data_IF_308319154347
#
_entry.id   IF_308319154347
#
_cell.length_a   1.000
_cell.length_b   1.000
_cell.length_c   1.000
_cell.angle_alpha   90.00
_cell.angle_beta   90.00
_cell.angle_gamma   90.00
#
_symmetry.space_group_name_H-M   'P 1'
#
loop_
_entity.id
_entity.type
_entity.pdbx_description
1 polymer ?
#
# COMPACT_ATOMS: atom_id res chain seq x y z
N UNK A 1 3.34 21.52 -61.22
CA UNK A 1 4.70 21.73 -60.96
C UNK A 1 5.11 20.79 -60.29
N UNK A 2 6.34 20.46 -61.25
CA UNK A 2 7.44 19.22 -60.40
C UNK A 2 7.33 18.63 -58.92
N UNK A 3 7.13 17.96 -58.42
CA UNK A 3 6.81 17.10 -57.51
C UNK A 3 8.30 16.24 -57.88
N UNK A 4 9.66 17.14 -57.95
CA UNK A 4 10.75 16.53 -57.75
C UNK A 4 10.82 15.56 -56.79
N UNK A 5 11.70 14.58 -56.58
CA UNK A 5 12.19 13.89 -55.90
C UNK A 5 12.94 14.58 -54.54
N UNK A 6 12.44 14.82 -53.71
CA UNK A 6 13.07 15.32 -52.31
C UNK A 6 12.61 14.52 -51.07
N UNK A 7 14.22 13.45 -50.65
CA UNK A 7 14.15 12.82 -49.87
C UNK A 7 14.55 10.66 -49.80
N UNK A 8 15.20 10.88 -49.45
CA UNK A 8 15.77 9.09 -50.25
C UNK A 8 14.31 8.35 -48.83
N UNK A 9 14.90 7.19 -48.78
CA UNK A 9 14.38 5.88 -47.89
C UNK A 9 13.82 6.45 -46.91
N UNK A 10 13.46 7.58 -46.38
CA UNK A 10 13.05 8.44 -44.95
C UNK A 10 12.08 9.50 -45.01
N UNK A 11 11.80 9.77 -46.32
CA UNK A 11 11.02 10.93 -46.66
C UNK A 11 10.96 12.54 -45.50
N UNK A 12 10.87 13.30 -46.05
CA UNK A 12 11.36 14.86 -45.76
C UNK A 12 11.00 15.13 -44.35
N UNK A 13 12.75 15.49 -43.94
CA UNK A 13 13.05 15.48 -42.35
C UNK A 13 12.25 16.75 -41.54
N UNK A 14 11.30 17.57 -42.37
CA UNK A 14 10.74 18.87 -42.10
C UNK A 14 9.14 18.23 -41.48
N UNK A 15 8.78 16.88 -42.01
CA UNK A 15 7.10 16.26 -42.59
C UNK A 15 7.41 15.47 -40.77
N UNK A 16 8.38 14.36 -41.17
CA UNK A 16 9.07 14.22 -39.64
C UNK A 16 8.82 14.86 -38.24
N UNK A 17 9.58 15.60 -38.22
CA UNK A 17 9.66 16.57 -37.25
C UNK A 17 8.62 17.59 -36.94
N UNK A 18 7.30 17.89 -37.89
CA UNK A 18 5.75 18.29 -37.60
C UNK A 18 5.30 17.13 -37.01
N UNK A 19 4.99 15.93 -37.20
CA UNK A 19 4.64 14.71 -36.89
C UNK A 19 5.07 14.52 -35.16
N UNK A 20 6.03 14.57 -34.90
CA UNK A 20 6.43 14.35 -33.55
C UNK A 20 5.82 15.86 -32.97
N UNK A 21 6.50 17.00 -33.17
CA UNK A 21 5.80 18.51 -32.82
C UNK A 21 4.28 18.24 -32.43
N UNK A 22 3.28 17.53 -33.47
CA UNK A 22 1.74 17.62 -33.39
C UNK A 22 1.51 16.61 -32.53
N UNK A 23 1.81 15.54 -32.49
CA UNK A 23 2.27 14.20 -31.68
C UNK A 23 2.18 15.20 -29.81
N UNK A 24 3.43 15.54 -29.80
CA UNK A 24 3.62 16.14 -28.33
C UNK A 24 3.13 16.97 -27.89
N UNK A 25 2.21 17.83 -28.95
CA UNK A 25 2.02 19.07 -28.63
C UNK A 25 -0.09 18.31 -28.52
N UNK A 26 -0.22 17.63 -28.44
CA UNK A 26 -1.91 16.95 -28.60
C UNK A 26 -2.38 17.23 -29.94
N UNK A 27 -1.79 18.29 -30.48
CA UNK A 27 -2.61 18.50 -32.21
C UNK A 27 -3.03 17.65 -33.39
N UNK A 28 -4.32 17.05 -32.49
CA UNK A 28 -5.12 16.29 -33.88
C UNK A 28 -5.19 16.64 -34.60
N UNK A 29 -5.58 17.96 -34.86
CA UNK A 29 -6.07 19.31 -36.40
C UNK A 29 -4.54 18.79 -37.29
N UNK A 30 -3.54 19.24 -36.54
CA UNK A 30 -2.54 19.13 -37.30
C UNK A 30 -1.88 17.34 -37.80
N UNK A 31 -2.55 16.37 -36.96
CA UNK A 31 -2.24 15.31 -37.26
C UNK A 31 -3.21 14.75 -38.41
N UNK A 32 -4.79 15.09 -38.51
CA UNK A 32 -5.67 14.80 -39.43
C UNK A 32 -5.14 15.30 -40.75
N UNK A 33 -4.67 17.14 -40.75
CA UNK A 33 -3.99 17.30 -42.20
C UNK A 33 -2.41 16.29 -42.44
N UNK A 34 -1.81 16.17 -41.58
CA UNK A 34 -0.62 14.85 -42.03
C UNK A 34 -1.55 14.06 -42.66
N UNK A 35 -2.28 13.11 -41.94
CA UNK A 35 -2.57 11.96 -41.99
C UNK A 35 -3.23 11.53 -43.36
N UNK A 36 -3.51 12.44 -44.15
CA UNK A 36 -4.29 12.81 -45.44
C UNK A 36 -3.25 12.39 -46.54
N UNK A 37 -2.18 13.11 -46.14
CA UNK A 37 -0.93 12.90 -46.94
C UNK A 37 0.21 11.74 -46.78
N UNK A 38 0.84 12.68 -45.77
CA UNK A 38 2.13 11.89 -45.44
C UNK A 38 2.30 10.99 -44.77
N UNK A 39 1.36 10.73 -44.03
CA UNK A 39 1.30 9.32 -43.04
C UNK A 39 0.12 8.39 -43.46
N UNK A 40 -0.52 8.54 -44.86
CA UNK A 40 -1.36 8.27 -45.77
C UNK A 40 -0.53 6.78 -45.76
N UNK A 41 0.99 6.60 -46.12
CA UNK A 41 2.25 5.50 -46.26
C UNK A 41 2.40 5.29 -44.76
N UNK A 42 2.11 4.27 -44.13
CA UNK A 42 2.62 3.67 -42.96
C UNK A 42 3.86 3.16 -42.92
N UNK A 43 4.51 3.01 -43.29
CA UNK A 43 6.17 3.49 -43.20
C UNK A 43 6.81 4.35 -42.81
N UNK A 44 6.11 5.60 -43.19
CA UNK A 44 6.60 7.17 -42.62
C UNK A 44 5.80 7.51 -40.84
N UNK A 45 5.09 6.71 -40.17
CA UNK A 45 4.69 6.47 -38.75
C UNK A 45 5.76 5.88 -38.13
N UNK A 46 6.05 4.79 -38.50
CA UNK A 46 7.50 4.08 -38.39
C UNK A 46 9.10 4.77 -37.72
N UNK A 47 8.98 5.95 -38.94
CA UNK A 47 10.09 6.74 -39.37
C UNK A 47 10.21 8.04 -38.34
N UNK A 48 8.99 8.07 -37.52
CA UNK A 48 8.68 9.01 -37.31
C UNK A 48 9.12 8.75 -35.45
N UNK A 49 10.69 8.71 -35.41
CA UNK A 49 11.17 8.59 -33.95
C UNK A 49 12.15 9.88 -33.04
N UNK A 50 12.41 10.18 -32.60
CA UNK A 50 13.55 10.61 -31.63
C UNK A 50 14.53 10.54 -31.86
N UNK A 51 15.77 11.42 -31.22
CA UNK A 51 16.81 11.34 -30.90
C UNK A 51 16.94 10.24 -29.66
N UNK A 52 16.21 9.92 -28.75
CA UNK A 52 16.36 8.71 -28.16
C UNK A 52 15.60 6.99 -28.84
N UNK A 53 14.94 7.36 -30.09
CA UNK A 53 14.62 6.34 -30.70
C UNK A 53 12.80 6.07 -29.90
N UNK A 54 12.31 7.31 -29.58
CA UNK A 54 10.90 7.03 -29.06
C UNK A 54 10.16 7.37 -30.49
N UNK A 55 9.31 6.55 -30.14
CA UNK A 55 8.13 6.36 -32.22
C UNK A 55 6.97 7.54 -31.15
N UNK A 56 6.28 7.21 -32.24
CA UNK A 56 4.83 8.65 -32.28
C UNK A 56 4.34 7.98 -30.94
N UNK A 57 3.58 6.69 -30.95
CA UNK A 57 2.99 6.25 -29.72
C UNK A 57 4.11 6.22 -28.24
N UNK A 58 5.27 6.50 -28.32
CA UNK A 58 6.12 6.79 -26.95
C UNK A 58 5.73 8.26 -26.99
N UNK A 59 6.02 8.76 -27.54
CA UNK A 59 5.51 10.78 -28.04
C UNK A 59 4.14 11.02 -27.39
N UNK A 60 3.32 10.08 -27.33
CA UNK A 60 1.76 10.49 -27.81
C UNK A 60 0.94 10.17 -26.24
N UNK A 61 2.15 9.63 -25.17
CA UNK A 61 2.17 9.41 -23.86
C UNK A 61 1.73 10.64 -23.54
N UNK A 62 0.53 10.97 -22.72
CA UNK A 62 0.35 12.18 -21.99
C UNK A 62 -0.45 11.80 -20.60
N UNK A 63 -1.16 12.86 -19.65
CA UNK A 63 -2.53 12.20 -18.89
C UNK A 63 -3.47 11.94 -19.62
N UNK A 64 -4.14 12.50 -20.71
CA UNK A 64 -4.71 12.23 -21.75
C UNK A 64 -4.52 10.94 -22.47
N UNK A 65 -5.55 10.21 -22.54
CA UNK A 65 -5.29 9.10 -23.85
C UNK A 65 -5.78 9.49 -25.18
N UNK A 66 -6.26 10.74 -25.12
CA UNK A 66 -6.54 11.21 -27.02
C UNK A 66 -5.84 11.26 -27.86
N UNK A 67 -4.52 11.71 -28.02
CA UNK A 67 -3.15 11.99 -28.66
C UNK A 67 -2.76 10.45 -28.95
N UNK A 68 -2.87 9.29 -28.02
CA UNK A 68 -2.39 7.90 -28.29
C UNK A 68 -3.90 7.15 -28.94
N UNK A 69 -4.67 7.42 -28.17
CA UNK A 69 -5.98 6.98 -29.18
C UNK A 69 -5.90 7.07 -30.71
N UNK A 70 -5.75 8.42 -31.32
CA UNK A 70 -5.59 8.69 -32.43
C UNK A 70 -4.54 7.87 -33.38
N UNK A 71 -3.17 8.00 -32.78
CA UNK A 71 -1.78 7.74 -33.19
C UNK A 71 -1.99 5.41 -32.98
N UNK A 72 -2.81 5.37 -32.33
CA UNK A 72 -2.74 3.63 -31.98
C UNK A 72 -3.82 3.67 -32.84
N UNK A 73 -5.41 3.71 -32.58
CA UNK A 73 -6.70 3.46 -33.74
C UNK A 73 -6.26 4.06 -34.96
N UNK A 74 -6.26 5.28 -35.44
CA UNK A 74 -6.50 5.97 -36.44
C UNK A 74 -4.77 5.08 -38.04
N UNK A 75 -3.76 6.01 -37.06
CA UNK A 75 -2.40 5.97 -37.30
C UNK A 75 -1.80 4.43 -37.71
N UNK A 76 -2.52 3.50 -36.87
CA UNK A 76 -2.26 1.83 -36.72
C UNK A 76 -0.80 1.98 -35.79
N UNK A 77 0.32 3.14 -35.26
CA UNK A 77 1.27 2.80 -35.02
C UNK A 77 1.23 1.54 -34.64
N UNK A 78 3.01 0.92 -34.33
CA UNK A 78 3.34 0.16 -33.54
C UNK A 78 3.45 0.18 -32.47
N UNK A 79 2.56 -0.24 -31.18
CA UNK A 79 2.38 -0.25 -30.02
C UNK A 79 3.58 -1.08 -29.02
N UNK A 80 4.05 -2.25 -29.76
CA UNK A 80 5.59 -2.97 -29.64
C UNK A 80 6.49 -2.69 -30.20
N UNK A 81 6.88 -1.52 -30.91
CA UNK A 81 8.16 -0.28 -30.89
C UNK A 81 8.69 0.08 -29.82
N UNK A 82 10.29 -0.54 -29.65
CA UNK A 82 10.99 -0.21 -28.87
C UNK A 82 11.89 1.33 -28.96
N UNK A 83 12.24 1.92 -28.40
CA UNK A 83 13.16 3.03 -27.57
C UNK A 83 14.77 2.21 -27.85
N UNK A 84 15.43 3.23 -27.96
CA UNK A 84 16.79 2.99 -27.75
C UNK A 84 17.67 2.17 -26.51
N UNK A 85 16.44 2.06 -25.42
CA UNK A 85 16.63 1.22 -24.24
C UNK A 85 15.87 0.34 -24.09
N UNK A 86 15.39 -0.36 -25.40
CA UNK A 86 14.67 -1.17 -25.52
C UNK A 86 13.48 -1.12 -24.80
N UNK A 87 12.90 0.42 -24.17
CA UNK A 87 11.76 -0.06 -23.89
C UNK A 87 10.20 0.63 -24.64
N UNK A 88 9.20 -0.33 -24.41
CA UNK A 88 8.17 -0.02 -25.22
C UNK A 88 7.42 0.96 -24.92
N UNK A 89 6.30 1.65 -25.61
CA UNK A 89 5.04 2.13 -24.88
C UNK A 89 4.79 2.55 -23.56
N UNK A 90 4.68 0.96 -23.46
CA UNK A 90 3.78 0.59 -22.29
C UNK A 90 5.04 0.93 -20.56
N UNK A 91 6.37 0.57 -21.33
CA UNK A 91 7.13 0.92 -20.29
C UNK A 91 7.11 2.70 -19.37
N UNK A 92 7.10 2.99 -20.56
CA UNK A 92 6.98 4.83 -20.49
C UNK A 92 5.72 4.61 -19.93
N UNK A 93 4.68 4.45 -20.30
CA UNK A 93 3.12 4.72 -19.53
C UNK A 93 3.15 4.62 -18.08
N UNK A 94 3.66 3.20 -17.60
CA UNK A 94 3.81 2.76 -16.26
C UNK A 94 4.80 3.59 -15.41
N UNK A 95 6.04 4.10 -16.49
CA UNK A 95 7.01 4.94 -15.22
C UNK A 95 5.89 6.36 -14.87
N UNK A 96 4.94 6.92 -15.51
CA UNK A 96 4.10 7.89 -14.81
C UNK A 96 2.85 8.02 -14.67
N UNK A 97 2.56 6.73 -13.94
CA UNK A 97 1.43 6.28 -13.73
C UNK A 97 0.29 6.57 -14.66
N UNK A 98 0.69 6.68 -15.85
CA UNK A 98 -0.72 6.97 -16.88
C UNK A 98 -1.42 6.22 -17.22
N UNK A 99 -2.62 5.61 -16.26
CA UNK A 99 -3.77 4.21 -16.00
C UNK A 99 -4.24 4.37 -17.30
N UNK A 100 -4.54 5.13 -17.75
CA UNK A 100 -5.95 5.36 -19.14
C UNK A 100 -5.02 4.59 -20.68
N UNK A 101 -3.50 5.36 -20.25
CA UNK A 101 -2.44 5.11 -21.70
C UNK A 101 -2.28 3.47 -21.65
N UNK A 102 -1.89 2.93 -20.19
CA UNK A 102 -1.61 1.20 -20.00
C UNK A 102 -3.08 0.89 -20.62
N UNK A 103 -4.27 1.17 -20.09
CA UNK A 103 -5.38 0.22 -20.61
C UNK A 103 -5.18 0.16 -21.87
N UNK A 104 -4.90 1.41 -22.63
CA UNK A 104 -5.45 1.85 -24.10
C UNK A 104 -4.45 0.86 -25.00
N UNK A 105 -3.29 1.26 -24.24
CA UNK A 105 -2.10 0.42 -24.99
C UNK A 105 -2.48 -1.51 -25.23
N UNK A 106 -2.52 -1.84 -23.49
CA UNK A 106 -2.89 -3.55 -23.51
C UNK A 106 -4.23 -3.78 -24.01
N UNK A 107 -5.29 -3.21 -24.56
CA UNK A 107 -6.53 -3.11 -25.11
C UNK A 107 -6.11 -3.02 -26.63
N UNK A 108 -5.30 -2.59 -27.28
CA UNK A 108 -4.96 -2.65 -28.81
C UNK A 108 -3.64 -3.29 -28.55
N UNK A 109 -3.38 -4.23 -28.09
CA UNK A 109 -2.65 -5.34 -28.09
C UNK A 109 -0.78 -5.39 -27.57
N UNK A 110 -0.31 -4.38 -26.93
CA UNK A 110 0.92 -4.02 -26.41
C UNK A 110 1.06 -5.34 -25.66
N UNK A 111 2.50 -5.92 -25.84
CA UNK A 111 3.03 -6.94 -25.14
C UNK A 111 3.62 -6.70 -24.08
N UNK A 112 2.80 -6.80 -22.99
CA UNK A 112 3.38 -7.20 -21.61
C UNK A 112 4.46 -8.15 -21.04
N UNK A 113 5.10 -8.59 -21.93
CA UNK A 113 5.95 -9.39 -21.77
C UNK A 113 7.43 -8.94 -22.58
N UNK A 114 7.79 -7.83 -23.76
CA UNK A 114 9.03 -7.23 -24.04
C UNK A 114 9.34 -6.89 -22.85
N UNK A 115 10.84 -7.04 -23.06
CA UNK A 115 11.69 -7.10 -22.18
C UNK A 115 12.85 -5.46 -22.65
N UNK A 116 12.94 -4.61 -21.35
CA UNK A 116 13.76 -3.33 -21.81
C UNK A 116 15.37 -3.99 -21.77
N UNK A 117 16.28 -3.36 -22.45
CA UNK A 117 17.74 -3.78 -22.28
C UNK A 117 17.95 -3.98 -20.87
N UNK A 118 17.38 -4.22 -19.73
CA UNK A 118 17.93 -4.44 -18.34
C UNK A 118 17.09 -5.70 -18.40
N UNK A 119 16.40 -6.59 -19.21
CA UNK A 119 15.27 -7.22 -19.37
C UNK A 119 14.52 -7.34 -18.17
N UNK A 120 13.80 -5.83 -17.60
CA UNK A 120 12.97 -5.14 -17.20
C UNK A 120 11.66 -5.49 -17.77
N UNK A 121 11.03 -6.16 -17.14
CA UNK A 121 9.06 -5.92 -18.11
C UNK A 121 8.21 -4.28 -17.40
N UNK A 122 7.41 -4.15 -18.18
CA UNK A 122 6.58 -3.14 -17.94
C UNK A 122 6.20 -3.25 -16.34
N UNK A 123 5.99 -4.62 -15.99
CA UNK A 123 5.23 -4.88 -14.41
C UNK A 123 6.65 -4.47 -13.58
N UNK A 124 7.80 -4.74 -13.97
CA UNK A 124 8.65 -4.26 -13.11
C UNK A 124 9.33 -2.82 -12.91
N UNK A 125 8.67 -2.65 -14.25
CA UNK A 125 8.82 -0.32 -14.16
C UNK A 125 7.74 0.14 -13.40
N UNK A 126 6.60 -0.51 -13.47
CA UNK A 126 5.84 -0.36 -12.83
C UNK A 126 5.55 -0.44 -11.04
N UNK A 127 6.37 -1.44 -10.92
CA UNK A 127 6.82 -1.25 -9.42
C UNK A 127 8.19 -0.54 -8.79
N UNK A 128 8.96 -0.79 -9.72
CA UNK A 128 10.21 0.45 -9.68
C UNK A 128 9.92 1.71 -9.30
N UNK A 129 8.50 2.43 -10.20
CA UNK A 129 7.72 3.82 -9.96
C UNK A 129 6.96 4.05 -9.18
N UNK A 130 6.13 2.81 -8.24
CA UNK A 130 5.24 3.38 -7.86
C UNK A 130 3.55 2.87 -7.84
N UNK A 131 3.85 2.94 -9.20
CA UNK A 131 2.93 2.94 -10.15
C UNK A 131 1.63 1.89 -9.81
N UNK A 132 1.31 1.59 -8.69
CA UNK A 132 -0.07 0.51 -8.38
C UNK A 132 -1.09 0.26 -9.10
N UNK A 133 -1.59 1.27 -10.07
CA UNK A 133 -2.72 1.16 -10.54
C UNK A 133 -2.64 0.50 -12.17
N UNK A 134 -1.37 1.04 -12.63
CA UNK A 134 -0.64 -0.08 -13.55
C UNK A 134 -0.25 -1.37 -13.29
N UNK A 135 0.07 -1.44 -12.15
CA UNK A 135 0.26 -2.84 -11.88
C UNK A 135 -0.98 -3.57 -11.70
N UNK A 136 -2.05 -3.12 -11.09
CA UNK A 136 -3.53 -3.78 -11.03
C UNK A 136 -4.06 -4.27 -12.40
N UNK A 137 -3.85 -3.22 -13.51
CA UNK A 137 -3.96 -3.02 -14.44
C UNK A 137 -3.19 -3.87 -15.53
N UNK A 138 -2.64 -4.27 -15.52
CA UNK A 138 -1.56 -5.05 -16.02
C UNK A 138 -1.51 -6.52 -15.44
N UNK A 139 -1.54 -6.51 -14.23
CA UNK A 139 -2.31 -8.03 -13.41
C UNK A 139 -3.49 -8.68 -13.53
N UNK A 140 -4.54 -7.88 -13.92
CA UNK A 140 -5.74 -8.42 -14.46
C UNK A 140 -5.86 -8.97 -16.28
N UNK A 141 -5.15 -7.87 -16.64
CA UNK A 141 -4.97 -8.80 -18.44
C UNK A 141 -4.31 -9.93 -18.37
N UNK A 142 -3.14 -9.90 -17.78
CA UNK A 142 -1.99 -11.53 -17.78
C UNK A 142 -3.10 -12.43 -17.64
N UNK A 143 -2.53 -13.42 -18.69
CA UNK A 143 -3.21 -14.93 -18.60
C UNK A 143 -2.33 -15.74 -17.02
N UNK A 144 -0.98 -15.41 -16.99
CA UNK A 144 -0.54 -16.15 -15.77
C UNK A 144 -0.43 -14.99 -14.67
N UNK A 145 -1.11 -14.48 -13.66
CA UNK A 145 -0.76 -13.46 -12.74
C UNK A 145 0.42 -13.91 -11.78
N UNK A 146 -0.07 -14.66 -11.15
CA UNK A 146 0.53 -15.52 -10.24
C UNK A 146 2.61 -15.91 -10.71
N UNK A 147 2.48 -16.17 -12.11
CA UNK A 147 3.93 -15.60 -12.76
C UNK A 147 4.73 -14.75 -12.77
N UNK A 148 3.56 -13.48 -13.10
CA UNK A 148 3.56 -12.30 -13.30
C UNK A 148 4.79 -11.16 -12.50
N UNK A 149 4.06 -11.48 -11.11
CA UNK A 149 4.21 -10.97 -9.95
C UNK A 149 5.95 -11.57 -9.57
N UNK A 150 6.09 -12.75 -10.29
CA UNK A 150 7.68 -13.19 -9.52
C UNK A 150 8.40 -13.47 -11.30
N UNK A 151 8.10 -12.41 -12.37
CA UNK A 151 9.01 -12.33 -13.26
C UNK A 151 10.47 -12.27 -12.15
N UNK A 152 11.27 -12.47 -13.06
CA UNK A 152 12.86 -11.98 -12.73
C UNK A 152 13.36 -11.38 -14.03
N UNK A 153 14.03 -9.88 -13.70
CA UNK A 153 14.39 -8.86 -14.93
C UNK A 153 16.10 -9.87 -14.55
N UNK A 154 17.14 -9.07 -15.53
CA UNK A 154 18.59 -9.69 -16.08
C UNK A 154 19.19 -10.23 -14.96
N UNK A 155 19.16 -9.32 -13.89
CA UNK A 155 19.58 -9.71 -12.45
C UNK A 155 19.05 -10.58 -11.72
N UNK A 156 18.48 -11.55 -12.38
CA UNK A 156 17.37 -12.06 -11.31
C UNK A 156 16.38 -11.39 -10.35
N UNK A 157 16.31 -9.91 -10.47
CA UNK A 157 15.65 -9.44 -9.66
C UNK A 157 13.86 -9.31 -9.81
N UNK A 158 13.39 -9.96 -8.64
CA UNK A 158 12.09 -9.77 -8.82
C UNK A 158 11.69 -8.10 -8.55
N UNK A 159 10.23 -7.83 -8.85
CA UNK A 159 9.76 -6.48 -8.79
C UNK A 159 9.57 -6.16 -7.44
N UNK A 160 9.71 -7.24 -6.28
CA UNK A 160 9.62 -7.00 -4.87
C UNK A 160 11.41 -6.42 -4.36
N UNK A 161 12.30 -6.89 -5.14
CA UNK A 161 13.50 -6.21 -5.26
C UNK A 161 13.79 -4.70 -5.42
N UNK A 162 13.12 -4.46 -6.78
CA UNK A 162 12.99 -3.08 -7.10
C UNK A 162 12.28 -1.94 -6.26
N UNK A 163 11.25 -2.47 -5.28
CA UNK A 163 10.32 -1.64 -4.88
C UNK A 163 10.95 -1.64 -3.21
N UNK A 164 11.89 -2.92 -3.00
CA UNK A 164 12.83 -2.74 -1.86
C UNK A 164 14.04 -2.19 -1.80
N UNK A 165 14.14 -1.58 -3.10
CA UNK A 165 15.20 -0.71 -3.05
C UNK A 165 15.09 0.65 -3.47
N UNK A 166 13.56 1.25 -3.71
CA UNK A 166 12.80 2.36 -3.51
C UNK A 166 12.71 2.76 -2.12
N UNK A 167 12.04 1.81 -1.47
CA UNK A 167 11.16 1.90 -0.24
C UNK A 167 9.97 2.00 -0.01
N UNK A 168 8.82 2.40 -1.14
CA UNK A 168 7.59 1.91 -1.46
C UNK A 168 6.94 0.59 -0.25
N UNK A 169 6.48 1.20 0.47
CA UNK A 169 6.28 -0.01 1.13
C UNK A 169 4.16 -0.57 0.46
N UNK A 170 3.66 0.39 -0.04
CA UNK A 170 2.28 0.05 -0.92
C UNK A 170 2.72 -0.65 -1.37
N UNK A 171 3.62 -1.07 -2.61
CA UNK A 171 4.04 -1.53 -3.64
C UNK A 171 4.58 -3.08 -3.10
N UNK A 172 5.02 -2.99 -2.03
CA UNK A 172 5.75 -4.42 -1.74
C UNK A 172 4.87 -4.90 -0.85
N UNK A 173 3.34 -4.27 -0.03
CA UNK A 173 2.28 -4.92 0.13
C UNK A 173 1.91 -5.54 -0.48
N UNK A 174 1.27 -4.74 -1.95
CA UNK A 174 0.69 -5.07 -3.05
C UNK A 174 1.32 -6.36 -3.45
N UNK A 175 1.98 -6.30 -3.84
CA UNK A 175 3.08 -7.59 -4.43
C UNK A 175 3.11 -8.85 -3.45
N UNK A 176 2.89 -8.82 -2.18
CA UNK A 176 3.55 -10.04 -1.56
C UNK A 176 2.00 -10.57 -1.07
N UNK A 177 0.39 -9.64 -1.50
CA UNK A 177 -0.64 -10.12 -1.20
C UNK A 177 -1.34 -10.51 -2.55
N UNK A 178 -0.63 -10.17 -3.57
CA UNK A 178 -0.59 -10.97 -5.17
C UNK A 178 0.02 -11.90 -5.07
N UNK A 179 0.92 -12.57 -4.32
CA UNK A 179 1.83 -14.05 -4.36
C UNK A 179 2.96 -13.95 -4.64
N UNK A 180 3.54 -12.48 -4.44
CA UNK A 180 5.13 -12.65 -4.28
C UNK A 180 5.95 -13.52 -3.48
N UNK A 181 6.76 -14.00 -4.23
CA UNK A 181 7.76 -14.63 -3.35
C UNK A 181 8.56 -14.06 -2.40
N UNK A 182 8.58 -13.64 -1.01
CA UNK A 182 8.99 -13.02 0.08
C UNK A 182 10.90 -12.81 -0.14
N UNK A 183 11.36 -14.27 -0.17
CA UNK A 183 13.03 -14.67 -0.21
C UNK A 183 13.60 -15.09 -1.29
N UNK A 184 13.10 -14.76 -2.53
CA UNK A 184 13.88 -14.62 -3.85
C UNK A 184 15.01 -14.19 -3.76
N UNK A 185 15.93 -14.70 -4.35
CA UNK A 185 17.54 -14.08 -4.76
C UNK A 185 17.73 -13.98 -5.73
N UNK A 186 18.12 -12.49 -5.89
CA UNK A 186 18.70 -12.20 -6.96
C UNK A 186 20.29 -12.70 -7.83
N UNK A 187 20.76 -11.76 -8.71
CA UNK A 187 22.46 -12.77 -8.88
C UNK A 187 23.30 -12.17 -8.20
N UNK A 188 23.26 -11.86 -7.14
CA UNK A 188 24.04 -11.13 -5.78
C UNK A 188 23.49 -11.94 -4.76
N UNK A 189 22.73 -13.19 -5.09
CA UNK A 189 22.20 -14.24 -4.02
C UNK A 189 21.72 -12.78 -2.98
N UNK A 190 21.06 -11.22 -3.26
CA UNK A 190 20.73 -11.07 -1.60
C UNK A 190 18.91 -10.86 -2.06
N UNK A 191 18.35 -11.57 -1.03
CA UNK A 191 16.68 -11.55 -0.76
C UNK A 191 16.14 -9.53 -1.07
N UNK A 192 14.97 -9.72 -1.02
CA UNK A 192 14.16 -7.96 -1.61
C UNK A 192 14.28 -7.39 0.58
N UNK A 193 14.58 -8.43 1.16
CA UNK A 193 15.00 -7.98 2.58
C UNK A 193 16.34 -7.66 2.67
N UNK A 194 17.53 -8.32 2.57
CA UNK A 194 18.69 -7.86 2.19
C UNK A 194 18.61 -6.40 1.62
N UNK A 195 18.04 -6.17 0.18
CA UNK A 195 18.07 -5.14 -0.48
C UNK A 195 17.72 -4.00 0.47
N UNK A 196 16.49 -4.16 0.51
CA UNK A 196 15.67 -3.20 1.91
C UNK A 196 16.46 -2.49 2.81
N UNK A 197 17.50 -3.78 3.51
CA UNK A 197 18.16 -3.45 4.55
C UNK A 197 19.93 -2.70 4.16
N UNK A 198 20.24 -3.23 2.97
CA UNK A 198 21.21 -2.43 2.63
C UNK A 198 20.76 -0.78 2.44
N UNK A 199 19.73 -0.52 1.68
CA UNK A 199 19.49 0.85 1.53
C UNK A 199 19.37 1.28 2.43
N UNK A 200 18.45 1.28 3.37
CA UNK A 200 18.14 1.66 4.74
C UNK A 200 16.35 1.78 4.74
N UNK A 201 15.65 0.98 3.93
CA UNK A 201 14.36 1.51 4.18
C UNK A 201 13.56 0.48 5.01
N UNK A 202 13.69 1.17 6.57
CA UNK A 202 12.96 0.40 7.24
C UNK A 202 11.86 0.34 7.28
N UNK A 203 10.49 0.59 6.76
CA UNK A 203 9.17 0.60 6.88
C UNK A 203 9.07 -0.69 5.63
N UNK A 204 9.52 -0.69 4.87
CA UNK A 204 9.73 -1.76 3.82
C UNK A 204 10.39 -2.91 4.83
N UNK A 205 11.27 -2.76 5.35
CA UNK A 205 11.65 -4.02 6.31
C UNK A 205 11.45 -4.61 7.32
N UNK A 206 10.57 -3.91 7.84
CA UNK A 206 9.53 -4.31 9.07
C UNK A 206 8.66 -4.65 8.38
N UNK A 207 7.53 -4.15 7.22
CA UNK A 207 6.74 -5.20 6.63
C UNK A 207 7.53 -6.20 6.14
N UNK A 208 8.60 -6.67 5.37
CA UNK A 208 8.99 -8.01 4.59
C UNK A 208 8.98 -8.98 6.14
N UNK A 209 9.49 -7.96 6.83
CA UNK A 209 9.72 -9.17 8.70
C UNK A 209 8.50 -9.97 9.16
N UNK A 210 7.39 -8.75 9.31
CA UNK A 210 5.60 -8.88 9.38
C UNK A 210 5.28 -10.22 8.53
N UNK A 211 5.97 -10.51 7.24
CA UNK A 211 5.34 -11.36 6.78
C UNK A 211 6.66 -12.54 6.64
N UNK A 212 7.10 -13.07 7.43
CA UNK A 212 8.21 -14.10 7.71
C UNK A 212 9.00 -14.43 6.40
N UNK A 213 9.68 -12.94 6.66
CA UNK A 213 11.22 -12.87 5.30
C UNK A 213 12.07 -13.71 6.19
N UNK A 214 13.03 -14.50 5.61
CA UNK A 214 14.12 -15.47 6.41
C UNK A 214 15.21 -13.90 6.51
N UNK A 215 15.38 -13.26 7.67
CA UNK A 215 16.16 -12.74 7.99
C UNK A 215 18.39 -12.66 8.27
N UNK A 216 17.85 -14.43 8.56
CA UNK A 216 19.27 -14.99 8.11
C UNK A 216 19.75 -15.54 6.67
N UNK A 217 19.22 -14.83 5.86
CA UNK A 217 20.02 -14.75 4.31
C UNK A 217 20.78 -14.03 4.48
N UNK A 218 22.14 -14.18 3.32
CA UNK A 218 23.14 -13.78 3.07
C UNK A 218 23.49 -13.77 1.95
N UNK A 219 23.93 -12.34 0.97
CA UNK A 219 24.41 -12.00 -0.15
C UNK A 219 24.99 -12.97 -0.18
N UNK A 220 25.94 -13.29 -2.06
CA UNK A 220 27.13 -13.88 -2.35
C UNK A 220 28.55 -13.97 -1.83
N UNK A 221 28.82 -12.59 -0.81
CA UNK A 221 29.70 -12.14 -0.13
C UNK A 221 29.71 -13.01 1.54
N UNK A 222 28.38 -13.42 1.70
CA UNK A 222 28.24 -14.39 3.07
C UNK A 222 27.51 -13.12 3.70
N UNK A 223 27.14 -11.98 3.60
CA UNK A 223 26.64 -10.49 4.51
C UNK A 223 25.29 -10.72 4.65
N UNK A 224 24.95 -11.11 5.52
CA UNK A 224 23.53 -10.97 6.56
C UNK A 224 23.08 -9.96 6.47
N UNK A 225 21.95 -9.52 7.08
CA UNK A 225 21.18 -8.25 7.24
C UNK A 225 21.59 -7.16 8.07
N UNK A 226 22.71 -7.44 9.46
CA UNK A 226 22.83 -7.54 10.08
C UNK A 226 24.56 -7.25 9.70
N UNK A 227 25.19 -7.48 9.03
CA UNK A 227 26.30 -6.80 8.28
C UNK A 227 25.91 -5.58 8.08
N UNK A 228 25.23 -5.54 7.20
CA UNK A 228 24.68 -4.37 6.01
C UNK A 228 24.58 -3.10 7.09
N UNK A 229 23.46 -3.52 8.71
CA UNK A 229 23.35 -2.56 9.19
C UNK A 229 25.04 -2.39 10.10
N UNK A 230 25.76 -2.94 10.27
CA UNK A 230 27.02 -2.85 11.24
C UNK A 230 27.71 -1.75 10.88
N UNK A 231 27.51 -1.59 9.68
CA UNK A 231 28.20 -1.06 8.06
C UNK A 231 27.90 0.45 8.40
N UNK A 232 26.17 1.04 8.06
CA UNK A 232 25.28 1.87 8.30
C UNK A 232 25.57 2.24 9.61
N UNK A 233 25.70 1.47 10.70
CA UNK A 233 25.37 1.90 12.21
C UNK A 233 23.61 2.29 12.43
N UNK A 234 23.08 1.33 11.40
CA UNK A 234 20.61 1.65 11.38
C UNK A 234 20.73 1.10 12.49
N UNK A 235 20.94 1.08 13.71
CA UNK A 235 20.26 0.66 14.85
C UNK A 235 18.76 0.17 15.24
N UNK A 236 17.77 1.19 14.66
CA UNK A 236 16.07 0.66 14.27
C UNK A 236 16.24 -0.54 13.59
N UNK A 237 17.18 -0.89 12.10
CA UNK A 237 16.92 -2.00 11.43
C UNK A 237 17.54 -3.14 11.93
N UNK A 238 18.34 -2.93 12.75
CA UNK A 238 19.55 -4.04 13.25
C UNK A 238 18.56 -4.44 14.73
N UNK A 239 17.68 -3.80 15.16
CA UNK A 239 16.99 -4.03 16.26
C UNK A 239 15.63 -5.05 16.25
N UNK A 240 15.06 -4.60 15.10
CA UNK A 240 14.05 -5.05 14.17
C UNK A 240 14.73 -6.11 13.71
N UNK A 241 15.59 -6.33 12.95
CA UNK A 241 16.19 -7.77 12.57
C UNK A 241 16.13 -8.81 13.84
N UNK A 242 17.24 -8.20 14.92
CA UNK A 242 17.07 -9.39 16.25
C UNK A 242 16.35 -9.36 17.17
N UNK A 243 14.93 -9.15 17.17
CA UNK A 243 13.69 -9.05 17.49
C UNK A 243 12.97 -9.87 16.70
N UNK A 244 13.16 -10.46 15.44
CA UNK A 244 12.87 -11.08 14.28
C UNK A 244 13.76 -12.11 14.28
N UNK A 245 14.98 -12.71 15.17
CA UNK A 245 15.21 -13.84 15.64
C UNK A 245 16.80 -13.93 14.47
N UNK A 246 17.23 -12.81 14.19
CA UNK A 246 18.21 -12.97 12.86
C UNK A 246 19.08 -12.99 13.91
N UNK A 247 20.38 -13.75 13.59
CA UNK A 247 21.80 -14.62 14.40
C UNK A 247 22.72 -13.73 13.70
N UNK A 248 23.30 -13.40 15.02
CA UNK A 248 24.38 -12.46 15.06
C UNK A 248 25.14 -12.95 14.46
N UNK A 249 25.55 -14.38 14.91
CA UNK A 249 26.93 -14.90 14.78
C UNK A 249 27.13 -15.98 12.93
N UNK A 250 26.48 -15.36 12.04
CA UNK A 250 26.32 -15.48 11.29
C UNK A 250 28.08 -14.95 10.39
N UNK A 251 28.23 -15.53 9.93
CA UNK A 251 30.08 -15.10 9.10
C UNK A 251 30.27 -15.03 7.85
N UNK A 252 30.52 -13.75 7.05
CA UNK A 252 30.31 -13.68 5.60
C UNK A 252 31.58 -14.24 5.48
N UNK A 253 32.43 -14.22 3.74
CA UNK A 253 32.93 -14.88 3.24
C UNK A 253 34.30 -14.63 3.84
N UNK A 254 34.84 -13.56 4.55
CA UNK A 254 36.36 -13.41 5.24
C UNK A 254 36.32 -13.74 6.57
N UNK A 255 35.06 -14.39 7.27
CA UNK A 255 34.84 -14.70 8.78
C UNK A 255 34.38 -13.45 9.76
N UNK A 256 34.58 -12.67 9.09
CA UNK A 256 33.77 -11.64 10.10
C UNK A 256 32.30 -11.90 10.26
N UNK A 257 32.36 -11.28 11.44
CA UNK A 257 30.54 -11.59 12.00
C UNK A 257 29.99 -9.92 12.31
N UNK A 258 28.89 -9.45 12.06
CA UNK A 258 28.46 -8.23 12.28
C UNK A 258 29.28 -7.61 13.29
N UNK A 259 29.87 -7.66 14.32
CA UNK A 259 30.66 -7.22 15.07
C UNK A 259 31.95 -6.92 14.76
N UNK A 260 32.71 -7.45 14.35
CA UNK A 260 34.02 -7.37 12.96
C UNK A 260 33.30 -6.13 12.24
N UNK A 261 32.45 -6.19 11.59
CA UNK A 261 32.07 -5.17 10.53
C UNK A 261 31.98 -3.33 11.01
N UNK A 262 31.12 -3.45 12.47
CA UNK A 262 30.96 -2.51 13.26
C UNK A 262 32.21 -2.18 13.61
N UNK A 263 33.64 -2.74 14.15
CA UNK A 263 34.38 -2.76 14.56
C UNK A 263 35.73 -2.37 13.22
N UNK A 264 35.36 -2.51 12.35
CA UNK A 264 36.56 -2.07 10.66
C UNK A 264 35.68 -0.46 10.74
N UNK A 265 34.27 -0.39 10.44
CA UNK A 265 33.48 0.77 10.27
C UNK A 265 33.49 1.60 11.28
N UNK A 266 34.42 2.05 12.13
CA UNK A 266 34.38 2.63 13.18
C UNK A 266 33.93 3.74 12.66
N UNK A 267 33.00 4.62 13.28
CA UNK A 267 32.35 6.12 13.38
C UNK A 267 33.07 6.77 14.42
N UNK A 268 34.22 6.93 14.58
CA UNK A 268 35.06 7.03 15.61
C UNK A 268 33.64 8.99 16.57
N UNK A 269 33.96 8.51 17.67
CA UNK A 269 33.39 9.19 18.76
C UNK A 269 31.40 9.68 18.29
N UNK A 270 30.88 8.52 17.69
CA UNK A 270 29.55 8.43 17.70
C UNK A 270 28.64 7.75 18.97
N UNK A 271 27.78 7.99 20.06
CA UNK A 271 27.28 6.74 20.73
C UNK A 271 26.09 6.14 20.12
N UNK A 272 25.58 6.18 18.78
CA UNK A 272 25.12 5.24 17.89
C UNK A 272 26.19 3.78 17.42
N UNK A 273 27.47 3.96 17.87
CA UNK A 273 28.53 3.33 17.34
C UNK A 273 28.70 2.39 18.28
N UNK A 274 28.55 3.34 19.78
CA UNK A 274 28.90 2.09 21.04
C UNK A 274 27.62 1.81 21.46
N UNK A 275 26.37 2.31 21.05
CA UNK A 275 25.34 1.27 20.96
C UNK A 275 24.96 0.43 19.99
N UNK A 276 25.29 0.39 18.87
CA UNK A 276 25.46 -0.97 18.23
C UNK A 276 26.66 -1.94 18.21
N UNK A 277 27.55 -1.51 18.86
CA UNK A 277 28.40 -2.45 19.35
C UNK A 277 27.68 -3.04 20.46
N UNK A 278 27.31 -2.62 21.55
CA UNK A 278 26.58 -3.10 22.68
C UNK A 278 25.57 -3.76 22.40
N UNK A 279 24.51 -3.68 21.59
CA UNK A 279 23.20 -4.48 20.57
C UNK A 279 23.62 -5.60 20.16
N UNK A 280 24.90 -5.65 19.67
CA UNK A 280 25.66 -6.88 18.94
C UNK A 280 25.71 -8.08 19.73
N UNK A 281 26.80 -7.38 21.04
CA UNK A 281 27.33 -8.40 22.09
C UNK A 281 26.06 -9.07 22.82
N UNK A 282 25.23 -8.12 23.40
CA UNK A 282 23.98 -8.16 23.59
C UNK A 282 22.90 -9.30 23.22
N UNK A 283 22.70 -9.35 22.21
CA UNK A 283 22.12 -10.29 20.78
C UNK A 283 23.25 -11.61 21.09
N UNK A 284 24.62 -11.59 21.71
CA UNK A 284 25.54 -13.02 21.45
C UNK A 284 26.03 -13.09 20.46
N UNK A 285 26.85 -11.82 19.91
CA UNK A 285 28.51 -12.29 19.23
C UNK A 285 29.04 -12.36 20.10
N UNK A 286 30.07 -13.36 19.71
CA UNK A 286 31.43 -13.25 20.83
C UNK A 286 32.45 -12.08 20.27
N UNK A 287 33.11 -11.32 21.04
CA UNK A 287 34.49 -10.05 21.19
C UNK A 287 35.22 -10.75 20.84
N UNK A 288 35.33 -11.90 21.36
CA UNK A 288 36.96 -12.78 20.77
C UNK A 288 36.94 -14.03 19.98
N UNK A 289 35.75 -14.01 18.67
CA UNK A 289 35.59 -14.20 17.82
C UNK A 289 36.62 -14.00 16.65
N UNK A 290 37.12 -14.76 16.03
CA UNK A 290 38.38 -14.50 15.10
C UNK A 290 38.38 -14.50 13.48
N UNK A 291 38.50 -13.44 12.97
CA UNK A 291 38.00 -13.69 11.30
C UNK A 291 39.06 -14.60 10.57
N UNK A 292 38.91 -14.53 9.09
CA UNK A 292 39.68 -14.77 8.34
C UNK A 292 41.63 -14.35 8.54
N UNK A 293 41.54 -13.28 8.88
CA UNK A 293 43.04 -12.66 9.05
C UNK A 293 43.68 -12.81 10.59
N UNK A 294 42.73 -13.52 11.25
CA UNK A 294 43.28 -14.23 12.90
C UNK A 294 43.29 -12.86 13.83
N UNK A 295 41.99 -12.14 13.09
CA UNK A 295 42.08 -10.32 14.10
C UNK A 295 40.48 -10.91 14.80
N UNK A 296 40.83 -10.68 16.07
CA UNK A 296 39.14 -10.14 16.85
C UNK A 296 38.67 -8.90 16.69
N UNK A 297 37.21 -8.29 16.77
CA UNK A 297 36.59 -7.26 17.16
C UNK A 297 37.70 -6.35 16.97
N UNK A 298 37.71 -6.17 18.45
CA UNK A 298 38.77 -4.91 19.29
C UNK A 298 40.05 -4.84 19.11
N UNK A 299 40.53 -5.75 17.64
CA UNK A 299 42.45 -5.32 16.98
C UNK A 299 41.69 -4.16 16.11
N UNK A 300 40.52 -4.22 15.43
CA UNK A 300 40.16 -2.69 14.49
C UNK A 300 40.14 -1.53 15.22
N UNK A 301 40.16 -1.83 16.58
CA UNK A 301 39.30 -0.34 17.15
C UNK A 301 41.17 0.18 17.87
N UNK A 302 41.01 1.29 17.69
CA UNK A 302 42.11 2.38 19.11
C UNK A 302 42.15 1.79 20.44
N UNK A 303 42.80 1.75 21.35
CA UNK A 303 43.26 1.33 22.83
C UNK A 303 42.48 1.93 23.86
N UNK A 304 41.69 2.78 23.33
CA UNK A 304 40.76 3.50 24.79
C UNK A 304 39.55 2.81 24.08
N UNK A 305 38.93 2.45 23.17
CA UNK A 305 37.80 1.92 22.73
C UNK A 305 37.32 0.11 23.32
N UNK A 306 38.97 -0.71 23.09
CA UNK A 306 39.00 -1.64 23.46
C UNK A 306 37.95 -2.32 24.46
N UNK A 307 38.08 -1.66 25.76
CA UNK A 307 37.00 -1.46 26.85
C UNK A 307 35.84 -1.92 26.55
N UNK A 308 34.91 -1.57 25.12
CA UNK A 308 33.27 -1.73 24.88
C UNK A 308 33.40 -2.95 24.41
N UNK A 309 34.13 -3.64 24.08
CA UNK A 309 34.52 -5.18 23.39
C UNK A 309 34.55 -5.98 24.83
N UNK A 310 34.71 -5.62 26.04
CA UNK A 310 35.16 -6.87 27.35
C UNK A 310 33.65 -7.36 27.79
N UNK A 311 33.84 -8.69 28.29
CA UNK A 311 32.77 -8.77 28.76
C UNK A 311 32.28 -8.54 29.91
N UNK A 312 33.22 -7.47 30.71
CA UNK A 312 32.50 -6.75 31.40
C UNK A 312 31.38 -5.67 31.37
N UNK A 313 31.83 -4.49 30.25
CA UNK A 313 31.04 -3.91 29.48
C UNK A 313 29.80 -4.38 29.17
N UNK A 314 29.59 -5.29 28.81
CA UNK A 314 28.66 -6.19 28.42
C UNK A 314 27.84 -6.38 29.39
N UNK A 315 28.27 -7.08 30.54
CA UNK A 315 27.60 -7.76 31.77
C UNK A 315 26.69 -6.28 32.23
N UNK A 316 27.65 -5.61 32.22
CA UNK A 316 27.49 -3.83 32.62
C UNK A 316 26.02 -3.32 31.63
N UNK A 317 26.07 -3.34 30.87
CA UNK A 317 25.22 -2.65 29.84
C UNK A 317 23.91 -4.20 29.71
N UNK A 318 24.09 -5.20 29.99
CA UNK A 318 22.64 -6.25 30.65
C UNK A 318 21.77 -6.45 31.29
N UNK A 319 22.67 -5.89 32.45
CA UNK A 319 22.13 -5.12 34.29
C UNK A 319 20.96 -3.89 34.03
N UNK A 320 22.01 -3.14 33.20
CA UNK A 320 21.14 -1.58 32.97
C UNK A 320 20.05 -1.55 32.35
N UNK A 321 20.09 -2.11 30.80
CA UNK A 321 18.83 -3.05 29.96
C UNK A 321 17.85 -3.65 30.96
N UNK A 322 18.42 -4.35 31.66
CA UNK A 322 17.50 -5.56 32.59
C UNK A 322 16.56 -4.59 33.67
N UNK A 323 17.26 -3.63 34.11
CA UNK A 323 16.53 -2.96 35.32
C UNK A 323 15.85 -1.66 35.16
N UNK A 324 16.02 -1.21 33.23
CA UNK A 324 15.15 -0.23 32.39
C UNK A 324 13.79 -1.46 32.17
N UNK A 325 14.24 -2.22 31.47
CA UNK A 325 12.90 -3.56 30.91
C UNK A 325 11.74 -3.68 32.39
N UNK A 326 12.36 -4.03 33.66
CA UNK A 326 11.69 -4.03 34.54
C UNK A 326 10.96 -2.94 35.44
N UNK A 327 11.81 -1.86 35.09
CA UNK A 327 11.12 -0.25 35.14
C UNK A 327 9.67 -0.55 34.02
N UNK A 328 10.31 -0.08 32.86
CA UNK A 328 9.40 -0.49 31.77
C UNK A 328 7.35 -1.57 31.90
N UNK A 329 7.88 -2.43 32.61
CA UNK A 329 7.21 -3.44 32.48
C UNK A 329 6.25 -3.36 33.85
N UNK A 330 7.18 -2.84 34.84
CA UNK A 330 6.44 -2.26 35.98
C UNK A 330 5.04 -1.06 35.98
N UNK A 331 5.53 -0.04 35.14
CA UNK A 331 4.80 1.21 34.14
C UNK A 331 4.25 0.70 33.75
N UNK A 332 4.42 -0.54 32.25
CA UNK A 332 2.92 -1.23 31.67
C UNK A 332 2.14 -1.78 32.46
N UNK A 333 2.08 -2.47 33.41
CA UNK A 333 1.58 -3.05 34.65
C UNK A 333 0.24 -1.93 35.33
N UNK A 334 1.25 -1.38 35.60
CA UNK A 334 0.29 0.10 36.59
C UNK A 334 -0.44 0.28 35.65
N UNK A 335 -0.17 0.99 34.04
CA UNK A 335 -1.31 1.65 33.40
C UNK A 335 -2.47 0.46 32.85
N UNK A 336 -1.91 -1.17 32.94
CA UNK A 336 -3.00 -1.59 32.43
C UNK A 336 -3.79 -2.13 33.47
N UNK A 337 -3.30 -2.01 34.83
CA UNK A 337 -4.77 -2.01 36.25
C UNK A 337 -5.59 -0.66 35.61
N UNK A 338 -4.94 0.55 35.82
CA UNK A 338 -5.60 2.02 35.54
C UNK A 338 -6.68 1.65 34.88
N UNK A 339 -6.24 0.93 33.25
CA UNK A 339 -7.54 0.65 32.09
C UNK A 339 -8.34 -0.10 32.91
N UNK A 340 -8.03 -1.17 33.49
CA UNK A 340 -8.79 -2.10 33.93
C UNK A 340 -10.16 -1.65 35.09
N UNK A 341 -9.55 -0.90 35.79
CA UNK A 341 -10.44 -0.58 36.81
C UNK A 341 -10.79 0.94 36.13
N UNK A 342 -10.40 1.69 35.29
CA UNK A 342 -12.02 2.05 34.58
C UNK A 342 -12.72 1.76 33.38
N UNK A 343 -12.32 0.58 32.79
CA UNK A 343 -13.50 -0.18 31.86
C UNK A 343 -14.04 -0.81 33.61
N UNK A 344 -13.99 -1.25 34.27
CA UNK A 344 -14.46 -1.88 35.21
C UNK A 344 -15.90 -0.42 35.41
N UNK A 345 -15.41 0.97 35.92
CA UNK A 345 -16.22 2.03 36.06
C UNK A 345 -17.29 2.34 35.23
N UNK A 346 -16.50 2.51 33.84
CA UNK A 346 -17.67 2.57 32.70
C UNK A 346 -18.92 1.90 32.41
N UNK A 347 -18.25 0.62 32.65
CA UNK A 347 -19.23 -0.69 32.80
C UNK A 347 -20.54 -0.50 33.74
N UNK A 348 -19.87 -0.30 34.78
CA UNK A 348 -21.00 -0.10 36.30
C UNK A 348 -22.19 1.23 35.74
N UNK A 349 -21.13 2.21 35.27
CA UNK A 349 -22.38 3.35 35.01
C UNK A 349 -23.31 2.90 33.94
N UNK A 350 -23.09 2.66 32.75
CA UNK A 350 -23.48 1.74 31.99
C UNK A 350 -25.03 0.80 32.03
N UNK A 351 -24.05 0.20 32.97
CA UNK A 351 -25.39 -0.67 33.34
C UNK A 351 -26.41 0.23 34.87
N UNK A 352 -26.00 1.03 35.44
CA UNK A 352 -26.50 1.71 36.30
C UNK A 352 -27.70 2.73 35.15
N UNK A 353 -27.01 3.40 34.43
CA UNK A 353 -27.98 3.79 33.20
C UNK A 353 -29.07 3.24 32.56
N UNK A 354 -28.52 2.07 31.92
CA UNK A 354 -29.93 1.11 31.10
C UNK A 354 -31.14 0.40 32.36
N UNK A 355 -30.61 0.27 33.75
CA UNK A 355 -31.11 0.18 34.65
C UNK A 355 -32.35 1.40 35.05
N UNK A 356 -31.60 2.52 34.76
CA UNK A 356 -32.62 3.62 35.25
C UNK A 356 -33.45 3.94 34.42
N UNK A 357 -32.76 4.13 32.90
CA UNK A 357 -33.77 3.86 31.50
C UNK A 357 -35.21 2.88 31.59
N UNK A 358 -34.81 1.58 31.83
CA UNK A 358 -35.96 0.32 32.26
C UNK A 358 -36.56 1.23 33.23
N UNK A 359 -36.65 1.44 34.49
CA UNK A 359 -37.69 1.59 35.22
C UNK A 359 -38.00 2.92 35.22
N UNK A 360 -37.80 3.79 33.98
CA UNK A 360 -38.35 5.03 33.37
C UNK A 360 -39.25 4.53 32.57
N UNK A 361 -39.20 3.82 31.60
CA UNK A 361 -39.98 3.17 30.35
C UNK A 361 -41.29 2.47 31.08
N UNK A 362 -40.67 1.60 32.17
CA UNK A 362 -42.12 1.02 32.85
C UNK A 362 -42.89 2.03 33.44
N UNK A 363 -41.93 3.01 34.26
CA UNK A 363 -43.07 4.31 34.91
C UNK A 363 -43.99 4.78 33.91
N UNK A 364 -43.25 5.07 32.99
CA UNK A 364 -44.32 6.04 31.50
C UNK A 364 -45.15 4.77 31.00
N UNK A 365 -45.04 3.40 30.92
CA UNK A 365 -45.82 2.56 30.29
C UNK A 365 -47.11 2.60 31.56
N UNK A 366 -46.71 2.82 32.50
CA UNK A 366 -47.53 2.10 33.63
C UNK A 366 -48.51 3.19 33.93
N UNK A 367 -48.16 4.73 33.40
CA UNK A 367 -48.89 6.22 33.63
C UNK A 367 -49.65 5.73 32.25
N UNK A 368 -49.22 5.82 30.77
CA UNK A 368 -49.92 5.51 29.43
C UNK A 368 -51.14 4.49 29.80
N UNK A 369 -50.80 3.51 30.78
CA UNK A 369 -51.96 2.55 30.58
C UNK A 369 -52.79 3.07 31.71
N UNK A 370 -53.00 3.76 32.38
CA UNK A 370 -53.72 4.38 33.80
C UNK A 370 -54.45 5.82 33.01
N UNK A 371 -53.89 6.28 31.97
CA UNK A 371 -54.46 7.10 31.19
C UNK A 371 -55.33 6.54 30.08
N UNK A 372 -54.90 5.15 29.49
CA UNK A 372 -55.94 4.89 28.49
C UNK A 372 -57.29 4.25 29.58
N UNK A 373 -57.45 3.53 30.66
CA UNK A 373 -58.31 2.86 31.42
C UNK A 373 -58.92 4.23 31.66
N UNK A 374 -59.02 5.47 32.36
CA UNK A 374 -59.26 6.67 32.09
C UNK A 374 -60.10 7.00 31.13
N UNK A 375 -59.27 7.18 29.90
CA UNK A 375 -60.42 7.75 28.48
C UNK A 375 -61.10 6.38 28.12
N UNK A 376 -61.00 5.19 28.53
CA UNK A 376 -62.38 4.57 27.90
C UNK A 376 -63.22 4.54 28.98
N UNK A 377 -62.90 4.61 30.53
CA UNK A 377 -63.91 4.89 31.73
C UNK A 377 -64.58 6.23 31.25
N UNK A 378 -64.01 7.16 30.98
CA UNK A 378 -64.73 8.05 30.17
C UNK A 378 -65.89 8.12 29.12
N UNK A 379 -65.04 7.22 27.81
CA UNK A 379 -65.73 7.01 26.90
C UNK A 379 -67.63 6.48 27.65
N UNK A 380 -67.22 5.27 27.97
CA UNK A 380 -68.47 4.35 28.74
C UNK A 380 -69.13 5.56 29.14
N UNK A 381 -68.88 5.53 29.88
CA UNK A 381 -69.70 7.16 30.72
C UNK A 381 -70.45 8.19 29.46
N UNK A 382 -69.85 8.08 28.34
CA UNK A 382 -70.02 9.00 27.53
C UNK A 382 -71.23 8.58 26.93
N UNK A 383 -71.03 7.32 26.31
CA UNK A 383 -71.75 6.09 25.75
C UNK A 383 -72.97 6.15 26.10
N UNK A 384 -72.91 5.57 27.48
CA UNK A 384 -74.23 5.48 28.38
C UNK A 384 -74.66 6.65 28.30
N UNK A 385 -74.39 7.85 28.62
CA UNK A 385 -74.91 9.13 28.83
C UNK A 385 -75.88 9.25 27.63
N UNK A 386 -75.33 8.91 26.49
CA UNK A 386 -75.52 9.28 24.97
C UNK A 386 -77.11 8.51 24.93
N UNK A 387 -77.19 6.89 25.15
CA UNK A 387 -77.99 6.18 25.54
C UNK A 387 -79.27 7.03 26.12
N UNK A 388 -79.04 7.15 27.21
CA UNK A 388 -80.15 7.62 28.30
C UNK A 388 -80.64 8.86 27.51
N UNK A 389 -79.74 9.77 26.95
CA UNK A 389 -80.50 10.98 25.95
C UNK A 389 -81.23 10.28 24.92
N UNK A 390 -80.66 9.47 23.82
CA UNK A 390 -81.80 8.70 22.98
C UNK A 390 -82.61 8.25 23.57
N UNK A 391 -82.93 7.50 24.69
CA UNK A 391 -84.23 6.69 24.66
C UNK A 391 -84.93 7.82 25.48
N UNK A 392 -84.64 8.97 26.55
CA UNK A 392 -85.68 10.11 26.79
C UNK A 392 -86.10 11.13 25.26
N UNK A 393 -85.57 10.81 24.12
CA UNK A 393 -86.15 11.53 23.09
C UNK A 393 -87.33 10.55 22.20
N UNK A 394 -86.48 9.02 22.29
CA UNK A 394 -87.53 8.36 21.98
C UNK A 394 -88.53 8.42 22.37
N UNK A 395 -88.98 8.04 23.87
CA UNK A 395 -89.81 8.63 24.72
C UNK A 395 -90.65 10.00 24.69
N UNK A 396 -89.76 10.95 24.78
CA UNK A 396 -90.56 12.32 24.33
C UNK A 396 -91.41 12.26 22.71
N UNK A 397 -91.04 11.64 21.53
CA UNK A 397 -91.37 11.05 20.23
C UNK A 397 -92.51 10.00 20.61
N UNK A 398 -92.27 9.66 20.99
CA UNK A 398 -93.85 8.56 21.44
C UNK A 398 -95.04 8.82 21.88
N UNK A 399 -94.25 10.31 22.70
CA UNK A 399 -95.52 10.80 23.71
C UNK A 399 -95.90 11.67 22.49
N UNK A 400 -95.21 12.26 22.00
CA UNK A 400 -95.46 13.86 21.17
C UNK A 400 -96.54 12.95 19.74
N UNK A 401 -96.15 11.56 19.07
CA UNK A 401 -97.08 10.55 18.59
C UNK A 401 -98.31 10.43 19.01
N UNK A 402 -98.25 9.85 20.27
CA UNK A 402 -99.80 9.80 21.07
C UNK A 402 -100.59 10.92 20.97
N UNK A 403 -100.23 12.13 21.34
CA UNK A 403 -100.70 13.21 20.88
C UNK A 403 -101.07 13.86 20.24
N UNK A 404 -100.21 13.56 18.92
CA UNK A 404 -100.94 13.97 17.58
C UNK A 404 -101.85 12.27 17.46
N UNK A 405 -102.33 11.55 17.56
CA UNK A 405 -102.98 10.39 17.05
C UNK A 405 -104.05 10.20 17.96
N UNK A 406 -104.33 11.49 19.02
CA UNK A 406 -105.09 11.60 19.82
C UNK A 406 -105.85 13.10 19.27
N UNK A 407 -105.16 14.19 18.95
CA UNK A 407 -105.83 15.17 18.00
C UNK A 407 -106.27 14.74 16.41
N UNK A 408 -105.79 13.73 16.22
CA UNK A 408 -106.21 13.53 15.34
C UNK A 408 -107.77 12.79 14.86
N UNK A 409 -108.06 11.80 15.76
CA UNK A 409 -108.89 10.89 16.41
C UNK A 409 -110.10 12.14 17.39
N UNK A 410 -110.00 13.55 17.28
CA UNK A 410 -110.20 14.63 18.04
C UNK A 410 -110.99 15.33 16.37
N UNK A 411 -110.19 15.03 15.55
CA UNK A 411 -110.67 16.24 14.22
C UNK A 411 -111.31 15.09 13.31
N UNK A 412 -111.98 14.02 13.76
CA UNK A 412 -112.53 13.37 12.60
C UNK A 412 -114.26 13.07 12.82
#
# INVERSE_FOLDING_TARGET
MNLGVIGGPQGPKALLDAVRKAVRDGNIDALNRLSKDFLSINDNVEKCRDENGNTVVHLALDKSSATLEYVVQKLRADVNATNAQGRTPLHEAVTHNYVECCELLLDNGADDTIQSTTQSTPFHTAAACGSVECMEVIFARSETPAEKVNELDRQRSSALHKCAFDGDVRVSRWLVEHGATIDVADAANATPLLVAVKMGQTAVVEYLLSQGADCNRQDQQGNSGLHFCAVRCDLPVAQLLLNSRANPRLMNAELNTPLHIAAQHVRLDSPAWEQMVGLLLMAGCDPLQLNASNKKPSDYVGRGLKKVFTREAVEQRMRKEAKAREENDAELANAWEECSRWKTKVLTDVHHRRSWEAAEDDRLAKEKEERLRAANDARMMYDEAMERCRFQEAEIARKKGMLEKANTKAGN
#
